data_IF_762734096069
#
_entry.id   IF_762734096069
#
_cell.length_a   1.000
_cell.length_b   1.000
_cell.length_c   1.000
_cell.angle_alpha   90.00
_cell.angle_beta   90.00
_cell.angle_gamma   90.00
#
_symmetry.space_group_name_H-M   'P 1'
#
loop_
_entity.id
_entity.type
_entity.pdbx_description
1 polymer ?
#
# COMPACT_ATOMS: atom_id res chain seq x y z
N UNK A 1 -12.09 1.44 -18.12
CA UNK A 1 -12.42 1.72 -16.91
C UNK A 1 -13.60 2.75 -16.98
N UNK A 2 -14.65 2.25 -15.86
CA UNK A 2 -16.29 2.97 -16.20
C UNK A 2 -16.10 4.37 -15.14
N UNK A 3 -16.18 5.36 -15.73
CA UNK A 3 -16.00 6.74 -15.42
C UNK A 3 -17.13 6.64 -13.66
N UNK A 4 -16.14 6.87 -12.63
CA UNK A 4 -16.70 7.13 -10.94
C UNK A 4 -17.67 8.51 -10.96
N UNK A 5 -17.86 9.11 -11.66
CA UNK A 5 -18.58 10.12 -11.04
C UNK A 5 -20.06 10.06 -12.75
N UNK A 6 -20.36 9.74 -13.64
CA UNK A 6 -21.38 9.61 -14.74
C UNK A 6 -21.66 8.22 -14.85
N UNK A 7 -20.66 7.34 -14.79
CA UNK A 7 -20.88 6.04 -15.14
C UNK A 7 -20.59 5.49 -16.44
N UNK A 8 -19.82 6.11 -17.07
CA UNK A 8 -19.57 5.98 -18.95
C UNK A 8 -18.66 4.88 -19.08
N UNK A 9 -18.84 4.20 -19.60
CA UNK A 9 -18.15 2.61 -19.66
C UNK A 9 -16.93 3.13 -20.82
N UNK A 10 -16.58 4.25 -20.77
CA UNK A 10 -15.33 4.54 -21.62
C UNK A 10 -15.00 5.73 -21.49
N UNK A 11 -13.60 5.71 -20.91
CA UNK A 11 -12.74 6.93 -20.35
C UNK A 11 -11.95 6.78 -21.01
N UNK A 12 -10.87 7.77 -20.68
CA UNK A 12 -9.27 7.84 -21.75
C UNK A 12 -8.00 7.99 -20.71
N UNK A 13 -6.79 7.49 -20.77
CA UNK A 13 -5.64 7.61 -20.10
C UNK A 13 -5.18 8.60 -20.61
N UNK A 14 -4.97 10.05 -19.86
CA UNK A 14 -3.98 11.37 -20.53
C UNK A 14 -2.79 11.01 -19.57
N UNK A 15 -2.51 10.26 -18.89
CA UNK A 15 -0.60 10.17 -18.53
C UNK A 15 -0.72 9.17 -17.57
N UNK A 16 0.45 8.33 -17.75
CA UNK A 16 0.99 7.06 -16.49
C UNK A 16 2.14 7.17 -16.02
N UNK A 17 2.55 7.16 -14.94
CA UNK A 17 3.73 7.26 -14.14
C UNK A 17 4.03 6.11 -13.15
N UNK A 18 5.30 5.48 -12.99
CA UNK A 18 5.86 5.04 -12.54
C UNK A 18 5.24 5.38 -10.78
N UNK A 19 4.81 4.25 -10.00
CA UNK A 19 4.57 4.96 -8.35
C UNK A 19 4.88 3.72 -7.25
N UNK A 20 4.93 4.08 -6.17
CA UNK A 20 5.30 2.78 -5.10
C UNK A 20 7.03 2.19 -5.25
N UNK A 21 7.71 2.58 -5.60
CA UNK A 21 9.13 2.19 -5.53
C UNK A 21 9.03 1.05 -7.42
N UNK A 22 8.14 1.52 -8.23
CA UNK A 22 8.54 0.67 -9.50
C UNK A 22 6.97 -0.53 -9.53
N UNK A 23 6.53 -0.45 -8.55
CA UNK A 23 5.59 -1.66 -8.60
C UNK A 23 4.20 -1.71 -8.76
N UNK A 24 3.82 0.42 -9.04
CA UNK A 24 2.46 0.41 -9.20
C UNK A 24 2.49 0.78 -10.85
N UNK A 25 1.51 1.74 -11.14
CA UNK A 25 1.59 2.18 -12.04
C UNK A 25 0.50 3.27 -11.41
N UNK A 26 0.69 4.79 -11.63
CA UNK A 26 -0.42 5.67 -11.66
C UNK A 26 -1.01 6.57 -13.15
N UNK A 27 -2.19 5.95 -13.24
CA UNK A 27 -2.63 6.70 -14.15
C UNK A 27 -4.15 7.61 -13.83
N UNK A 28 -3.61 9.07 -15.24
CA UNK A 28 -4.38 9.93 -15.27
C UNK A 28 -5.17 9.96 -16.07
N UNK A 29 -6.97 10.15 -15.53
CA UNK A 29 -7.88 9.57 -16.43
C UNK A 29 -8.47 10.84 -16.53
N UNK A 30 -9.45 10.59 -17.36
CA UNK A 30 -10.37 11.51 -18.42
C UNK A 30 -11.57 10.54 -18.73
N UNK A 31 -13.12 11.74 -18.36
CA UNK A 31 -14.01 11.10 -18.87
C UNK A 31 -14.41 12.35 -20.10
N UNK A 32 -15.02 11.53 -21.34
CA UNK A 32 -15.41 12.63 -22.38
C UNK A 32 -16.84 13.21 -21.83
N UNK A 33 -17.47 12.15 -21.21
CA UNK A 33 -19.27 12.17 -21.25
C UNK A 33 -19.30 13.77 -20.26
N UNK A 34 -18.38 13.57 -19.15
CA UNK A 34 -18.61 14.49 -18.23
C UNK A 34 -17.46 15.67 -17.78
N UNK A 35 -16.27 15.28 -18.71
CA UNK A 35 -15.43 15.71 -18.73
C UNK A 35 -14.63 15.61 -16.93
N UNK A 36 -15.32 14.75 -15.98
CA UNK A 36 -14.62 14.00 -14.74
C UNK A 36 -13.40 14.09 -14.62
N UNK A 37 -12.19 14.53 -13.98
CA UNK A 37 -10.74 13.90 -14.13
C UNK A 37 -10.52 12.78 -12.85
N UNK A 38 -9.76 11.69 -13.15
CA UNK A 38 -9.71 10.95 -11.39
C UNK A 38 -8.65 10.03 -11.80
N UNK A 39 -8.04 10.09 -11.08
CA UNK A 39 -6.62 9.25 -10.82
C UNK A 39 -7.00 7.24 -10.32
N UNK A 40 -6.07 6.58 -11.15
CA UNK A 40 -6.27 5.66 -10.64
C UNK A 40 -4.57 4.82 -10.58
N UNK A 41 -4.70 3.83 -9.59
CA UNK A 41 -3.71 2.65 -9.70
C UNK A 41 -3.69 1.53 -10.54
N UNK A 42 -3.03 0.95 -10.53
CA UNK A 42 -2.60 -0.84 -11.35
C UNK A 42 -1.55 -0.82 -10.40
N UNK A 43 -1.50 -2.20 -9.62
CA UNK A 43 -0.41 -3.00 -9.07
C UNK A 43 -0.87 -4.04 -9.40
N UNK A 44 0.49 -4.97 -9.16
CA UNK A 44 0.35 -6.68 -9.14
C UNK A 44 -0.10 -7.21 -8.34
N UNK A 45 -1.10 -8.63 -8.33
CA UNK A 45 -1.43 -8.83 -6.84
C UNK A 45 -1.14 -10.33 -7.55
N UNK A 46 -0.18 -11.15 -6.66
CA UNK A 46 0.13 -12.28 -6.99
C UNK A 46 -0.78 -13.12 -6.06
N UNK A 47 -1.46 -12.67 -4.80
CA UNK A 47 -2.09 -14.14 -4.17
C UNK A 47 -2.75 -12.57 -3.04
N UNK A 48 -3.84 -13.23 -2.72
CA UNK A 48 -4.93 -13.07 -1.06
C UNK A 48 -3.94 -13.25 -0.46
N UNK A 49 -3.41 -12.55 0.71
CA UNK A 49 -3.00 -12.61 2.17
C UNK A 49 -4.24 -11.95 3.10
N UNK A 50 -4.19 -13.11 3.94
CA UNK A 50 -5.21 -12.89 5.01
C UNK A 50 -4.50 -12.77 6.57
N UNK A 51 -5.06 -12.04 7.02
CA UNK A 51 -4.48 -11.88 8.39
C UNK A 51 -5.31 -12.41 9.86
N UNK A 52 -4.45 -13.12 10.60
CA UNK A 52 -4.93 -13.86 11.52
C UNK A 52 -4.81 -12.98 12.82
N UNK A 53 -5.91 -12.50 13.48
CA UNK A 53 -5.78 -11.81 14.26
C UNK A 53 -5.50 -12.52 16.04
N UNK A 54 -4.85 -11.68 16.66
CA UNK A 54 -4.89 -12.21 18.01
C UNK A 54 -6.19 -13.60 18.57
N UNK A 55 -7.25 -13.07 18.24
CA UNK A 55 -8.88 -13.55 18.39
C UNK A 55 -8.98 -14.47 17.55
N UNK A 56 -8.02 -14.98 16.68
CA UNK A 56 -8.45 -16.05 15.51
C UNK A 56 -9.47 -15.50 14.39
N UNK A 57 -9.73 -14.17 14.69
CA UNK A 57 -10.32 -13.67 13.28
C UNK A 57 -9.44 -13.48 12.47
N UNK A 58 -10.41 -13.48 10.89
CA UNK A 58 -9.53 -13.84 9.88
C UNK A 58 -9.86 -12.44 9.32
N UNK A 59 -8.92 -11.42 8.35
CA UNK A 59 -8.80 -10.30 7.92
C UNK A 59 -8.20 -10.56 6.14
N UNK A 60 -8.98 -9.79 5.72
CA UNK A 60 -7.72 -9.62 4.19
C UNK A 60 -6.70 -8.27 4.74
N UNK A 61 -5.22 -8.95 3.84
CA UNK A 61 -4.51 -7.30 3.90
C UNK A 61 -4.86 -6.29 3.60
N UNK A 62 -4.72 -5.62 3.96
CA UNK A 62 -4.75 -4.22 3.36
C UNK A 62 -3.54 -3.13 3.65
N UNK A 63 -3.02 -2.94 2.49
CA UNK A 63 -1.73 -2.18 2.20
C UNK A 63 -1.86 -0.85 2.70
N UNK A 64 -3.07 -0.07 2.64
CA UNK A 64 -3.37 1.23 2.50
C UNK A 64 -2.97 1.56 4.15
N UNK A 65 -3.71 0.31 5.29
CA UNK A 65 -4.08 0.13 6.82
C UNK A 65 -2.41 0.44 7.08
N UNK A 66 -1.63 -0.50 6.52
CA UNK A 66 -0.11 -0.95 6.77
C UNK A 66 0.86 0.54 6.60
N UNK A 67 0.52 1.11 5.44
CA UNK A 67 0.89 2.54 5.00
C UNK A 67 0.51 3.49 6.23
N UNK A 68 -0.86 3.93 6.25
CA UNK A 68 -1.26 4.52 7.64
C UNK A 68 -0.76 4.46 8.70
N UNK A 69 -0.46 3.02 9.25
CA UNK A 69 0.14 2.92 10.62
C UNK A 69 1.26 3.26 10.58
N UNK A 70 2.48 3.17 9.10
CA UNK A 70 4.16 3.38 9.64
C UNK A 70 4.36 4.81 9.24
N UNK A 71 3.04 5.77 8.31
CA UNK A 71 3.15 7.24 8.10
C UNK A 71 2.98 7.88 9.99
N UNK A 72 1.92 7.26 10.67
CA UNK A 72 2.11 7.64 11.79
C UNK A 72 3.26 7.58 12.56
N UNK A 73 3.45 6.40 12.52
CA UNK A 73 5.03 6.46 13.70
C UNK A 73 5.93 7.03 13.17
N UNK A 74 6.29 7.78 11.87
CA UNK A 74 7.07 8.70 10.71
C UNK A 74 6.56 9.72 11.17
N UNK A 75 5.65 10.50 11.44
CA UNK A 75 5.06 11.41 11.56
C UNK A 75 6.11 12.39 12.30
N UNK A 76 6.40 13.98 11.45
CA UNK A 76 7.48 14.30 11.95
C UNK A 76 9.27 13.60 12.16
N UNK A 77 8.65 12.82 11.66
CA UNK A 77 10.43 12.20 11.13
C UNK A 77 10.96 12.72 10.01
N UNK A 78 12.94 12.86 10.02
CA UNK A 78 13.27 13.32 8.80
C UNK A 78 13.37 11.95 7.61
N UNK A 79 12.42 11.98 7.14
CA UNK A 79 12.55 10.28 6.30
C UNK A 79 11.66 10.78 5.23
N UNK A 80 12.66 10.66 4.07
CA UNK A 80 11.70 11.17 2.85
C UNK A 80 10.67 10.03 2.46
N UNK A 81 9.85 10.37 1.59
CA UNK A 81 8.19 10.00 1.40
C UNK A 81 8.59 8.80 0.23
N UNK A 82 9.77 8.78 -0.45
CA UNK A 82 10.59 7.56 -1.32
C UNK A 82 10.75 7.01 -0.63
N UNK A 83 11.65 7.40 0.53
CA UNK A 83 12.01 6.01 1.18
C UNK A 83 11.23 5.30 2.27
N UNK A 84 9.73 5.90 2.01
CA UNK A 84 8.75 5.23 3.52
C UNK A 84 8.21 4.56 2.22
N UNK A 85 8.13 4.14 0.95
CA UNK A 85 7.11 3.91 -0.17
C UNK A 85 8.60 2.94 -0.07
N UNK A 86 9.67 2.92 -0.59
CA UNK A 86 10.59 1.73 -0.87
C UNK A 86 10.22 0.59 0.58
N UNK A 87 9.87 1.09 1.92
CA UNK A 87 10.08 0.57 2.90
C UNK A 87 8.68 -0.48 2.67
N UNK A 88 7.59 -0.05 2.44
CA UNK A 88 6.48 -0.68 2.62
C UNK A 88 6.33 -1.58 1.81
N UNK A 89 7.12 -1.16 0.14
CA UNK A 89 7.10 -2.55 -0.88
C UNK A 89 7.68 -3.60 -0.33
N UNK A 90 8.93 -3.14 0.28
CA UNK A 90 9.81 -4.28 1.08
C UNK A 90 9.61 -5.12 1.92
N UNK A 91 8.52 -4.26 2.76
CA UNK A 91 7.44 -5.21 3.87
C UNK A 91 6.31 -6.54 3.15
N UNK A 92 5.87 -5.98 2.09
CA UNK A 92 4.98 -6.36 1.22
C UNK A 92 5.46 -7.29 0.66
N UNK A 93 6.36 -7.03 -0.29
CA UNK A 93 7.34 -8.40 -0.67
C UNK A 93 7.77 -9.24 -0.09
N UNK A 94 8.11 -8.92 1.03
CA UNK A 94 8.54 -10.13 2.02
C UNK A 94 7.64 -11.00 2.38
N UNK A 95 6.30 -10.22 2.83
CA UNK A 95 5.00 -11.48 3.76
C UNK A 95 4.70 -11.93 2.09
N UNK A 96 4.85 -11.60 0.86
CA UNK A 96 4.19 -12.77 -0.23
C UNK A 96 5.20 -13.88 -0.64
N UNK A 97 6.30 -13.62 -0.21
CA UNK A 97 7.47 -14.18 -0.57
C UNK A 97 7.40 -15.47 0.62
N UNK A 98 7.11 -15.26 1.85
CA UNK A 98 6.64 -16.22 3.08
C UNK A 98 6.17 -17.58 2.73
N UNK A 99 5.27 -17.89 1.25
CA UNK A 99 4.54 -18.97 0.91
C UNK A 99 3.40 -19.47 1.74
N UNK A 100 2.87 -18.63 2.96
CA UNK A 100 1.60 -18.38 3.75
C UNK A 100 0.30 -17.97 2.92
N UNK A 101 -0.57 -18.16 2.86
CA UNK A 101 -1.50 -16.89 2.40
C UNK A 101 -1.92 -16.42 3.79
N UNK A 102 -2.00 -17.14 4.90
CA UNK A 102 -2.54 -16.51 6.16
C UNK A 102 -0.68 -16.32 6.82
N UNK A 103 -1.14 -14.93 7.38
CA UNK A 103 -0.80 -14.68 8.38
C UNK A 103 -0.84 -13.93 9.15
N UNK A 104 -0.24 -14.02 10.55
CA UNK A 104 -0.33 -14.10 11.97
C UNK A 104 -0.24 -12.39 12.01
N UNK A 105 -1.10 -11.78 12.68
CA UNK A 105 -0.98 -9.75 12.59
C UNK A 105 0.49 -9.71 13.82
N UNK A 106 0.94 -10.96 14.46
CA UNK A 106 2.09 -10.35 15.19
C UNK A 106 3.10 -10.88 14.68
N UNK A 107 2.96 -11.38 13.37
CA UNK A 107 4.80 -11.35 12.45
C UNK A 107 4.65 -10.49 11.13
N UNK A 108 3.25 -9.84 11.20
CA UNK A 108 3.20 -8.79 10.65
C UNK A 108 4.06 -7.34 11.11
N UNK A 109 3.53 -7.17 12.42
CA UNK A 109 4.23 -6.41 13.71
C UNK A 109 5.45 -6.76 13.61
N UNK A 110 6.25 -7.89 14.09
CA UNK A 110 7.35 -7.95 14.41
C UNK A 110 8.41 -7.56 12.78
N UNK A 111 8.26 -7.77 11.95
CA UNK A 111 8.27 -7.50 10.75
C UNK A 111 8.65 -5.74 10.55
N UNK A 112 7.56 -5.01 10.85
CA UNK A 112 6.84 -3.61 10.20
C UNK A 112 8.23 -2.77 12.13
N UNK A 113 8.44 -3.58 12.88
CA UNK A 113 9.27 -3.07 14.07
C UNK A 113 11.02 -3.18 13.54
N UNK A 114 11.00 -4.12 13.52
CA UNK A 114 12.19 -4.21 12.95
C UNK A 114 12.72 -3.62 11.46
N UNK A 115 11.93 -3.34 10.89
CA UNK A 115 12.23 -2.25 9.92
C UNK A 115 12.40 -1.05 10.39
N UNK A 116 11.03 -0.31 11.40
CA UNK A 116 12.09 0.74 11.78
C UNK A 116 12.56 1.00 13.01
N UNK A 117 13.11 -0.31 13.31
CA UNK A 117 14.33 0.00 14.47
C UNK A 117 15.49 0.26 13.88
N UNK A 118 15.45 -0.24 12.45
CA UNK A 118 16.68 -0.01 11.00
C UNK A 118 16.82 1.21 10.86
N UNK A 119 15.64 1.89 10.88
CA UNK A 119 15.55 3.32 10.12
C UNK A 119 15.53 5.03 11.22
N UNK A 120 14.57 4.46 12.13
CA UNK A 120 14.39 5.79 13.24
C UNK A 120 13.76 4.49 14.55
N UNK A 121 14.61 5.20 15.77
CA UNK A 121 14.17 5.41 17.29
C UNK A 121 13.17 5.00 17.49
N UNK A 122 12.56 6.70 17.24
CA UNK A 122 11.58 7.17 17.63
C UNK A 122 10.25 6.89 16.96
N UNK A 123 9.93 6.58 15.58
CA UNK A 123 9.21 5.50 15.49
C UNK A 123 9.01 4.31 15.52
N UNK A 124 9.73 3.40 15.71
CA UNK A 124 10.08 1.91 16.03
C UNK A 124 9.17 2.25 18.00
N UNK A 125 9.41 2.82 18.65
CA UNK A 125 8.61 3.12 19.92
C UNK A 125 7.13 3.74 19.45
N UNK A 126 6.98 4.19 19.02
CA UNK A 126 5.83 5.14 18.44
C UNK A 126 5.13 3.76 17.99
N UNK A 127 5.46 3.20 17.37
CA UNK A 127 4.72 1.53 16.61
C UNK A 127 4.45 0.39 17.49
#
# INVERSE_FOLDING_TARGET
MRCPFCGNTETQVKDSRPAEDHVAIRRRRYCPACAGRFTTYERVQLRDLVVVKKNGRREGFDRDKLERSIRIALQKRPIEGERVDQMISGIVRRLESMGDSDIASDTIGEIVMETLARIDTVAYVRF
#
